data_IF_225915093885
#
_entry.id   IF_225915093885
#
_cell.length_a   1.000
_cell.length_b   1.000
_cell.length_c   1.000
_cell.angle_alpha   90.00
_cell.angle_beta   90.00
_cell.angle_gamma   90.00
#
_symmetry.space_group_name_H-M   'P 1'
#
loop_
_entity.id
_entity.type
_entity.pdbx_description
1 polymer ?
#
# COMPACT_ATOMS: atom_id res chain seq x y z
N UNK A 1 18.81 1.03 -6.57
CA UNK A 1 18.57 -0.13 -5.27
C UNK A 1 17.45 -0.16 -5.58
N UNK A 2 16.75 -1.62 -5.54
CA UNK A 2 15.40 -2.27 -6.01
C UNK A 2 14.18 -2.23 -4.87
N UNK A 3 13.28 -1.64 -5.07
CA UNK A 3 12.04 -1.13 -3.52
C UNK A 3 11.86 -2.00 -2.76
N UNK A 4 11.76 -2.78 -3.55
CA UNK A 4 11.44 -4.52 -2.35
C UNK A 4 12.51 -4.65 -1.68
N UNK A 5 13.81 -4.99 -2.14
CA UNK A 5 14.99 -4.66 -0.60
C UNK A 5 14.64 -3.50 0.54
N UNK A 6 14.53 -2.34 -0.27
CA UNK A 6 14.15 -1.34 0.71
C UNK A 6 13.35 -1.43 1.82
N UNK A 7 12.66 -2.11 1.23
CA UNK A 7 11.23 -2.31 2.12
C UNK A 7 11.81 -3.72 3.06
N UNK A 8 11.87 -4.99 2.31
CA UNK A 8 12.93 -5.68 3.11
C UNK A 8 13.80 -5.70 4.12
N UNK A 9 13.91 -4.56 3.82
CA UNK A 9 14.99 -4.28 5.36
C UNK A 9 14.17 -3.93 6.00
N UNK A 10 13.11 -3.58 6.23
CA UNK A 10 12.31 -2.19 7.57
C UNK A 10 12.48 -3.55 8.46
N UNK A 11 12.46 -4.10 9.67
CA UNK A 11 12.44 -4.43 10.79
C UNK A 11 10.80 -4.31 10.71
N UNK A 12 10.38 -5.63 10.84
CA UNK A 12 9.42 -6.48 10.71
C UNK A 12 8.85 -6.64 9.43
N UNK A 13 9.30 -6.68 8.46
CA UNK A 13 8.72 -6.86 7.37
C UNK A 13 8.82 -8.50 7.15
N UNK A 14 7.90 -9.31 7.37
CA UNK A 14 8.29 -10.63 6.57
C UNK A 14 8.62 -10.93 5.25
N UNK A 15 7.84 -10.29 4.13
CA UNK A 15 7.79 -10.64 3.31
C UNK A 15 7.38 -9.07 2.02
N UNK A 16 8.93 -9.09 0.98
CA UNK A 16 8.47 -7.97 0.53
C UNK A 16 8.01 -8.49 -1.39
N UNK A 17 7.41 -7.38 -1.98
CA UNK A 17 7.48 -8.03 -3.56
C UNK A 17 6.46 -7.20 -3.92
N UNK A 18 6.84 -7.60 -5.40
CA UNK A 18 5.85 -6.79 -6.82
C UNK A 18 5.07 -7.76 -7.39
N UNK A 19 3.96 -7.45 -8.13
CA UNK A 19 3.24 -8.40 -8.49
C UNK A 19 2.55 -7.57 -9.76
N UNK A 20 2.48 -8.46 -11.15
CA UNK A 20 2.25 -7.85 -12.17
C UNK A 20 -0.06 -7.44 -11.63
N UNK A 21 0.23 -6.56 -12.57
CA UNK A 21 -1.37 -6.33 -12.24
C UNK A 21 -2.31 -7.26 -13.16
N UNK A 22 -1.81 -7.37 -14.38
CA UNK A 22 -2.27 -8.46 -15.40
C UNK A 22 -1.33 -9.26 -15.98
N UNK A 23 -1.98 -9.91 -15.78
CA UNK A 23 -0.74 -11.63 -16.01
C UNK A 23 -0.57 -12.51 -14.56
N UNK A 24 0.29 -12.56 -14.33
CA UNK A 24 0.96 -14.26 -13.74
C UNK A 24 2.35 -13.63 -12.70
N UNK A 25 2.86 -12.81 -13.33
CA UNK A 25 4.12 -12.51 -13.15
C UNK A 25 4.37 -11.60 -11.71
N UNK A 26 5.04 -12.46 -10.97
CA UNK A 26 5.83 -12.06 -9.94
C UNK A 26 7.04 -12.39 -9.36
N UNK A 27 7.63 -10.93 -8.69
CA UNK A 27 8.54 -11.23 -7.86
C UNK A 27 8.44 -10.86 -6.14
N UNK A 28 9.77 -11.66 -5.18
CA UNK A 28 9.44 -11.53 -3.94
C UNK A 28 10.60 -11.52 -3.35
N UNK A 29 10.74 -11.13 -2.19
CA UNK A 29 12.13 -11.23 -0.99
C UNK A 29 11.32 -11.76 0.53
N UNK A 30 11.80 -12.35 1.22
CA UNK A 30 11.35 -13.08 2.32
C UNK A 30 11.00 -14.51 2.67
N UNK A 31 10.29 -14.63 3.42
CA UNK A 31 10.43 -15.91 4.68
C UNK A 31 8.94 -16.49 4.35
N UNK A 32 8.78 -16.64 2.47
CA UNK A 32 7.71 -17.42 1.83
C UNK A 32 7.86 -18.54 1.24
N UNK A 33 7.13 -19.15 0.85
CA UNK A 33 7.09 -20.33 0.27
C UNK A 33 6.52 -19.82 -1.77
N UNK A 34 7.10 -20.57 -2.45
CA UNK A 34 6.70 -20.49 -3.97
C UNK A 34 4.80 -20.34 -3.79
N UNK A 35 4.61 -21.39 -3.16
CA UNK A 35 2.73 -21.33 -3.38
C UNK A 35 2.79 -20.53 -2.77
N UNK A 36 2.73 -19.74 -1.56
CA UNK A 36 1.86 -18.91 -0.43
C UNK A 36 2.25 -17.63 -1.28
N UNK A 37 3.58 -17.31 -2.06
CA UNK A 37 3.84 -16.10 -2.89
C UNK A 37 3.02 -15.63 -4.14
N UNK A 38 2.70 -16.92 -4.73
CA UNK A 38 1.39 -16.85 -6.02
C UNK A 38 0.17 -16.67 -5.40
N UNK A 39 -0.40 -17.29 -3.88
CA UNK A 39 -1.82 -16.85 -3.25
C UNK A 39 -1.48 -15.27 -2.98
N UNK A 40 -0.51 -14.87 -2.63
CA UNK A 40 -0.18 -13.45 -2.13
C UNK A 40 -0.68 -12.55 -3.72
N UNK A 41 0.08 -12.71 -4.59
CA UNK A 41 -0.36 -12.01 -5.57
C UNK A 41 -1.39 -12.12 -6.37
N UNK A 42 -2.24 -13.39 -6.09
CA UNK A 42 -3.90 -13.40 -6.52
C UNK A 42 -4.16 -12.78 -6.21
N UNK A 43 -4.24 -12.24 -4.67
CA UNK A 43 -5.04 -11.72 -3.41
C UNK A 43 -4.39 -9.76 -3.54
N UNK A 44 -3.24 -9.43 -3.74
CA UNK A 44 -2.80 -8.28 -4.36
C UNK A 44 -3.60 -7.66 -5.18
N UNK A 45 -3.98 -8.76 -6.74
CA UNK A 45 -4.87 -8.55 -7.57
C UNK A 45 -6.06 -7.70 -7.55
N UNK A 46 -6.57 -8.94 -6.39
CA UNK A 46 -8.33 -9.24 -6.35
C UNK A 46 -8.75 -7.77 -5.29
N UNK A 47 -7.42 -7.54 -4.25
CA UNK A 47 -7.94 -6.68 -3.65
C UNK A 47 -7.93 -4.92 -3.75
N UNK A 48 -7.01 -4.89 -4.99
CA UNK A 48 -6.86 -4.02 -5.61
C UNK A 48 -7.65 -3.34 -6.83
N UNK A 49 -8.09 -4.61 -7.39
CA UNK A 49 -9.54 -4.37 -8.23
C UNK A 49 -10.98 -4.09 -7.53
N UNK A 50 -11.10 -4.96 -6.13
CA UNK A 50 -11.93 -4.45 -5.29
C UNK A 50 -12.03 -3.65 -5.05
N UNK A 51 -10.88 -2.34 -4.35
CA UNK A 51 -10.59 -1.08 -3.95
C UNK A 51 -11.01 0.21 -5.10
N UNK A 52 -10.62 -0.41 -6.35
CA UNK A 52 -10.90 0.49 -7.32
C UNK A 52 -12.54 0.34 -7.72
N UNK A 53 -13.09 -0.54 -7.71
CA UNK A 53 -14.51 -1.22 -7.86
C UNK A 53 -15.66 -0.19 -6.31
N UNK A 54 -14.99 -0.34 -5.35
CA UNK A 54 -15.50 0.25 -4.82
C UNK A 54 -15.63 1.52 -4.60
N UNK A 55 -14.28 2.20 -4.90
CA UNK A 55 -14.10 3.65 -4.96
C UNK A 55 -15.12 4.30 -6.31
N UNK A 56 -15.22 3.76 -7.33
CA UNK A 56 -16.02 3.78 -8.74
C UNK A 56 -17.58 4.03 -8.02
N UNK A 57 -17.65 3.49 -7.74
CA UNK A 57 -19.22 2.77 -6.94
C UNK A 57 -19.59 4.24 -6.10
N UNK A 58 -18.32 4.61 -5.01
CA UNK A 58 -18.96 5.75 -4.13
C UNK A 58 -18.80 7.30 -4.93
N UNK A 59 -17.91 6.93 -5.86
CA UNK A 59 -17.99 8.29 -6.39
C UNK A 59 -18.95 8.61 -7.54
N UNK A 60 -19.81 7.67 -8.14
CA UNK A 60 -21.05 7.37 -8.69
C UNK A 60 -22.18 8.09 -7.74
N UNK A 61 -22.03 7.26 -6.44
CA UNK A 61 -23.58 7.59 -5.35
C UNK A 61 -23.24 9.38 -4.68
N UNK A 62 -21.96 10.12 -4.50
CA UNK A 62 -21.91 10.19 -4.06
C UNK A 62 -21.20 12.19 -4.47
N UNK A 63 -20.72 11.74 -5.73
CA UNK A 63 -20.13 12.83 -6.25
C UNK A 63 -19.05 13.16 -6.08
N UNK A 64 -17.86 13.46 -6.40
CA UNK A 64 -16.63 13.80 -5.94
C UNK A 64 -16.01 13.57 -5.10
N UNK A 65 -15.83 12.42 -4.92
CA UNK A 65 -15.10 11.75 -3.04
C UNK A 65 -13.90 12.08 -2.91
N UNK A 66 -13.30 12.35 -4.10
CA UNK A 66 -11.74 12.62 -3.61
C UNK A 66 -10.79 11.18 -3.29
N UNK A 67 -11.56 9.74 -3.97
CA UNK A 67 -11.17 8.84 -3.40
C UNK A 67 -10.47 8.44 -4.84
N UNK A 68 -10.35 8.96 -6.05
CA UNK A 68 -9.63 8.57 -7.06
C UNK A 68 -8.59 9.31 -7.35
N UNK A 69 -7.70 8.59 -7.96
CA UNK A 69 -6.46 7.23 -8.12
C UNK A 69 -6.45 6.95 -6.90
N UNK A 70 -6.95 5.73 -6.53
CA UNK A 70 -7.05 4.73 -5.75
C UNK A 70 -5.18 4.52 -6.03
N UNK A 71 -4.61 4.83 -4.76
CA UNK A 71 -3.17 4.48 -4.67
C UNK A 71 -3.11 2.98 -4.00
N UNK A 72 -3.70 2.73 -3.24
CA UNK A 72 -3.35 0.89 -2.55
C UNK A 72 -4.01 1.08 -1.40
N UNK A 73 -4.41 -0.28 -1.04
CA UNK A 73 -4.86 -0.31 0.33
C UNK A 73 -4.40 -1.25 1.33
N UNK A 74 -4.88 -1.64 2.68
CA UNK A 74 -4.10 -2.11 3.87
C UNK A 74 -5.50 -2.83 4.38
N UNK A 75 -4.44 -4.18 4.61
CA UNK A 75 -5.68 -5.04 5.69
C UNK A 75 -5.00 -5.16 7.16
N UNK A 76 -5.13 -4.62 8.23
CA UNK A 76 -4.80 -4.36 9.14
C UNK A 76 -5.27 -5.77 10.06
N UNK A 77 -4.90 -6.86 10.20
CA UNK A 77 -5.05 -7.65 11.87
C UNK A 77 -4.31 -7.22 12.70
N UNK A 78 -4.80 -8.40 13.41
CA UNK A 78 -4.23 -8.07 15.30
C UNK A 78 -2.61 -8.42 15.44
N UNK A 79 -2.00 -9.52 14.60
CA UNK A 79 -0.38 -9.98 14.47
C UNK A 79 0.19 -9.16 13.18
N UNK A 80 -0.47 -9.36 12.48
CA UNK A 80 -0.37 -8.51 10.72
C UNK A 80 -0.42 -7.95 9.91
N UNK A 81 0.01 -7.38 9.20
CA UNK A 81 -0.64 -6.10 8.25
C UNK A 81 -0.47 -6.84 7.19
N UNK A 82 -1.32 -6.42 5.67
CA UNK A 82 -0.78 -6.52 4.67
C UNK A 82 -1.42 -5.18 3.56
N UNK A 83 -0.03 -4.76 2.97
CA UNK A 83 -0.56 -3.88 2.05
C UNK A 83 0.13 -3.84 0.85
N UNK A 84 -0.82 -3.41 -0.09
CA UNK A 84 -0.12 -3.13 -1.73
C UNK A 84 -0.56 -1.32 -1.81
N UNK A 85 0.63 -0.85 -2.65
CA UNK A 85 0.18 0.61 -3.36
C UNK A 85 1.02 0.37 -4.73
N UNK A 86 0.33 0.95 -5.55
CA UNK A 86 0.51 0.08 -6.81
C UNK A 86 0.75 -1.33 -7.05
N UNK A 87 2.26 -1.58 -8.04
CA UNK A 87 2.43 -3.57 -8.24
C UNK A 87 3.06 -3.34 -6.65
N UNK A 88 3.35 -3.03 -5.71
CA UNK A 88 4.13 -3.68 -5.05
C UNK A 88 3.50 -4.15 -3.60
N UNK A 89 3.91 -4.76 -2.78
CA UNK A 89 3.43 -5.22 -1.74
C UNK A 89 3.84 -5.98 -0.65
N UNK A 90 3.59 -5.66 0.66
CA UNK A 90 4.85 -6.09 1.84
C UNK A 90 3.41 -6.82 3.24
N UNK A 91 4.12 -7.55 3.84
CA UNK A 91 3.56 -8.51 4.55
C UNK A 91 4.18 -8.09 5.99
N UNK A 92 3.82 -7.33 7.02
CA UNK A 92 4.42 -7.19 8.25
C UNK A 92 3.74 -7.57 9.38
N UNK A 93 4.80 -7.69 10.10
CA UNK A 93 4.92 -7.90 11.77
C UNK A 93 4.08 -6.87 12.45
N UNK A 94 2.89 -6.53 13.19
CA UNK A 94 2.59 -5.36 13.48
C UNK A 94 3.08 -4.75 15.46
N UNK A 95 4.74 -4.58 15.27
CA UNK A 95 5.22 -4.18 16.42
C UNK A 95 5.47 -2.41 15.45
N UNK A 96 5.71 -1.95 16.50
CA UNK A 96 5.05 -0.18 16.70
C UNK A 96 6.05 0.13 15.67
N UNK A 97 5.63 1.41 14.75
CA UNK A 97 6.07 2.03 14.01
C UNK A 97 6.16 0.81 12.13
N UNK A 98 6.14 -0.44 12.23
CA UNK A 98 6.73 -0.94 11.16
C UNK A 98 5.82 -0.64 10.02
N UNK A 99 4.44 -0.83 10.32
CA UNK A 99 3.44 -0.96 8.93
C UNK A 99 3.59 0.87 8.77
N UNK A 100 4.08 1.68 9.56
CA UNK A 100 4.10 3.05 9.27
C UNK A 100 5.01 3.29 8.29
N UNK A 101 6.61 3.05 8.45
CA UNK A 101 7.77 3.28 8.12
C UNK A 101 7.32 2.29 6.67
N UNK A 102 6.91 1.06 6.26
CA UNK A 102 6.50 0.40 5.14
C UNK A 102 5.73 1.35 4.26
N UNK A 103 4.57 1.81 4.56
CA UNK A 103 3.51 2.52 3.82
C UNK A 103 4.29 3.87 3.17
N UNK A 104 4.88 4.62 4.09
CA UNK A 104 5.95 5.79 4.14
C UNK A 104 7.12 5.55 2.78
N UNK A 105 7.36 4.68 2.75
CA UNK A 105 8.27 3.71 2.00
C UNK A 105 7.65 3.73 0.55
N UNK A 106 6.78 2.85 0.77
CA UNK A 106 5.91 2.43 -0.80
C UNK A 106 5.31 4.18 -1.57
N UNK A 107 4.58 5.06 -0.53
CA UNK A 107 4.15 5.99 -1.13
C UNK A 107 5.22 7.37 -1.69
N UNK A 108 6.64 6.89 -1.14
CA UNK A 108 7.25 8.14 -1.31
C UNK A 108 7.99 7.43 -2.73
N UNK A 109 7.76 6.11 -2.68
CA UNK A 109 8.70 5.68 -3.85
C UNK A 109 7.94 5.12 -5.33
N UNK A 110 6.51 5.02 -5.25
CA UNK A 110 5.84 3.97 -6.16
C UNK A 110 4.57 4.90 -6.05
N UNK A 111 4.17 6.14 -5.18
CA UNK A 111 2.78 6.90 -4.98
C UNK A 111 3.38 7.95 -5.88
N UNK A 112 2.44 8.98 -6.25
CA UNK A 112 1.92 10.70 -6.61
C UNK A 112 2.84 11.21 -5.53
N UNK A 113 3.53 10.78 -4.68
CA UNK A 113 3.92 11.81 -3.64
C UNK A 113 5.44 12.31 -3.78
N UNK A 114 5.66 13.26 -4.76
CA UNK A 114 6.96 13.98 -4.84
C UNK A 114 7.49 15.42 -3.49
N UNK A 115 7.77 14.59 -2.20
CA UNK A 115 7.95 15.37 -1.22
C UNK A 115 7.88 14.89 0.20
N UNK A 116 7.45 15.32 1.70
CA UNK A 116 6.71 15.07 2.51
C UNK A 116 5.78 14.49 2.55
N UNK A 117 5.28 12.90 2.80
CA UNK A 117 4.20 12.07 2.61
C UNK A 117 2.70 12.73 3.12
N UNK A 118 2.69 13.53 4.64
CA UNK A 118 1.75 14.08 5.36
C UNK A 118 1.35 14.94 4.74
N UNK A 119 2.33 16.11 4.55
CA UNK A 119 1.53 17.39 3.93
C UNK A 119 1.14 17.30 2.64
N UNK A 120 1.88 16.19 2.03
CA UNK A 120 1.16 16.11 0.29
C UNK A 120 -0.73 15.55 0.62
N UNK A 121 -0.76 14.68 1.88
CA UNK A 121 -1.61 13.90 1.96
C UNK A 121 -2.67 14.56 2.12
N UNK A 122 -2.42 15.55 3.42
CA UNK A 122 -3.42 16.53 3.85
C UNK A 122 -4.03 17.29 2.99
N UNK A 123 -2.79 18.12 2.30
CA UNK A 123 -3.80 19.14 1.05
C UNK A 123 -4.52 18.53 0.08
N UNK A 124 -4.28 17.12 -0.11
CA UNK A 124 -5.31 16.54 -1.37
C UNK A 124 -6.76 16.03 -0.67
N UNK A 125 -6.45 16.26 0.69
CA UNK A 125 -7.91 15.91 1.17
C UNK A 125 -8.27 17.54 1.57
N UNK A 126 -7.98 18.44 1.51
CA UNK A 126 -8.45 19.95 1.78
C UNK A 126 -8.21 20.00 3.63
N UNK A 127 -7.11 19.40 3.94
CA UNK A 127 -6.42 19.60 5.34
C UNK A 127 -5.29 20.66 5.14
N UNK A 128 -5.50 21.54 6.37
CA UNK A 128 -4.47 22.67 6.44
C UNK A 128 -3.34 22.19 7.37
N UNK A 129 -2.10 21.68 6.83
CA UNK A 129 -0.75 21.21 7.73
C UNK A 129 -0.47 21.86 8.75
N UNK A 130 -0.73 23.03 9.10
CA UNK A 130 -0.41 24.07 9.67
C UNK A 130 -1.48 24.75 10.94
N UNK A 131 -2.35 23.59 10.68
CA UNK A 131 -4.03 23.56 11.39
C UNK A 131 -3.87 22.67 12.99
N UNK A 132 -3.11 23.66 14.04
CA UNK A 132 -2.81 23.42 15.36
C UNK A 132 -4.69 22.73 15.67
N UNK A 133 -4.50 21.69 15.32
CA UNK A 133 -5.94 20.66 16.26
C UNK A 133 -5.47 21.22 17.77
N UNK A 134 -6.41 22.16 17.94
CA UNK A 134 -6.55 22.63 19.70
C UNK A 134 -7.17 21.48 20.29
#
# INVERSE_FOLDING_TARGET
MHIVKQIGAIPGVIAAGEYAYHGDDFSFEGALTAEFVRIVSIMCRVNTLTAHMQSEILDAAAGQTGLRPVQGWIVQGSRMSFCAVGNYFAMVDNRDGALDEVVRTLRSRVGDLRGEVLPGLYARIGGDVHEALY
#
